data_IF_332917984385
#
_entry.id   IF_332917984385
#
_cell.length_a   1.000
_cell.length_b   1.000
_cell.length_c   1.000
_cell.angle_alpha   90.00
_cell.angle_beta   90.00
_cell.angle_gamma   90.00
#
_symmetry.space_group_name_H-M   'P 1'
#
loop_
_entity.id
_entity.type
_entity.pdbx_description
1 polymer ?
#
# COMPACT_ATOMS: atom_id res chain seq x y z
N UNK A 1 0.22 -19.14 4.51
CA UNK A 1 -0.09 -17.70 3.92
C UNK A 1 -0.10 -18.28 1.95
N UNK A 2 -1.07 -17.51 1.54
CA UNK A 2 -1.43 -17.29 -0.11
C UNK A 2 -0.79 -16.02 -0.50
N UNK A 3 0.19 -16.61 -1.51
CA UNK A 3 0.63 -14.98 -2.04
C UNK A 3 0.12 -14.93 -3.41
N UNK A 4 -0.45 -13.79 -4.19
CA UNK A 4 -0.23 -13.38 -5.36
C UNK A 4 1.15 -12.76 -5.46
N UNK A 5 1.21 -13.34 -7.22
CA UNK A 5 2.55 -12.83 -7.95
C UNK A 5 1.78 -11.13 -8.62
N UNK A 6 2.78 -9.85 -8.34
CA UNK A 6 2.72 -8.86 -8.75
C UNK A 6 3.27 -8.77 -10.16
N UNK A 7 2.81 -7.65 -11.17
CA UNK A 7 3.43 -7.56 -12.40
C UNK A 7 4.93 -7.81 -13.01
N UNK A 8 5.42 -7.81 -11.52
CA UNK A 8 7.00 -6.78 -11.55
C UNK A 8 7.60 -8.62 -10.88
N UNK A 9 6.62 -9.66 -10.44
CA UNK A 9 7.47 -10.84 -10.14
C UNK A 9 7.49 -11.37 -8.79
N UNK A 10 7.06 -9.94 -7.97
CA UNK A 10 7.32 -10.04 -6.20
C UNK A 10 5.60 -10.91 -5.28
N UNK A 11 6.32 -11.30 -5.25
CA UNK A 11 5.09 -12.22 -4.53
C UNK A 11 4.24 -11.26 -3.16
N UNK A 12 3.14 -10.76 -2.80
CA UNK A 12 2.40 -10.22 -1.99
C UNK A 12 1.84 -10.98 -1.30
N UNK A 13 1.50 -10.98 -0.01
CA UNK A 13 0.76 -11.84 0.93
C UNK A 13 -0.60 -11.51 0.59
N UNK A 14 -1.40 -12.04 0.67
CA UNK A 14 -2.92 -12.00 -0.02
C UNK A 14 -3.98 -11.72 1.62
N UNK A 15 -3.73 -12.03 2.62
CA UNK A 15 -3.88 -10.97 3.58
C UNK A 15 -3.12 -10.21 4.29
N UNK A 16 -3.92 -9.45 4.67
CA UNK A 16 -2.76 -8.00 5.43
C UNK A 16 -3.50 -7.47 6.50
N UNK A 17 -2.92 -6.95 7.07
CA UNK A 17 -3.61 -6.38 8.08
C UNK A 17 -3.54 -4.57 8.11
N UNK A 18 -4.27 -3.84 8.11
CA UNK A 18 -4.10 -1.98 8.42
C UNK A 18 -4.52 -1.69 9.36
N UNK A 19 -3.63 -0.55 9.61
CA UNK A 19 -3.39 -0.06 11.06
C UNK A 19 -4.37 1.40 10.72
N UNK A 20 -5.39 1.61 9.79
CA UNK A 20 -6.58 3.03 9.49
C UNK A 20 -7.52 2.73 10.96
N UNK A 21 -7.60 4.47 11.42
CA UNK A 21 -8.26 4.29 12.72
C UNK A 21 -7.63 3.60 13.86
N UNK A 22 -6.63 3.89 14.32
CA UNK A 22 -5.59 3.54 15.44
C UNK A 22 -4.82 4.72 15.58
N UNK A 23 -5.05 5.42 15.66
CA UNK A 23 -4.60 6.98 16.19
C UNK A 23 -3.28 6.82 17.43
N UNK A 24 -3.76 5.84 18.26
CA UNK A 24 -2.83 5.25 19.64
C UNK A 24 -1.47 4.89 19.59
N UNK A 25 -0.03 5.34 19.53
CA UNK A 25 0.84 4.79 19.46
C UNK A 25 0.90 3.42 20.04
N UNK A 26 0.65 3.17 21.00
CA UNK A 26 0.71 1.76 21.81
C UNK A 26 -0.08 0.85 21.48
N UNK A 27 -1.45 1.34 21.26
CA UNK A 27 -2.39 0.41 20.83
C UNK A 27 -1.92 -0.33 19.44
N UNK A 28 -1.00 0.86 18.41
CA UNK A 28 -1.31 0.78 16.89
C UNK A 28 0.17 -0.27 16.95
N UNK A 29 1.00 -0.39 17.84
CA UNK A 29 2.53 -0.91 18.21
C UNK A 29 1.61 -2.74 17.95
N UNK A 30 1.01 -2.68 19.88
CA UNK A 30 0.53 -3.78 20.38
C UNK A 30 -0.41 -4.68 19.00
N UNK A 31 -1.09 -3.85 18.26
CA UNK A 31 -1.82 -4.67 17.44
C UNK A 31 -1.34 -4.81 16.15
N UNK A 32 -0.43 -4.05 15.65
CA UNK A 32 0.77 -4.79 14.94
C UNK A 32 1.91 -6.19 15.05
N UNK A 33 1.70 -6.11 16.22
CA UNK A 33 2.87 -7.09 16.96
C UNK A 33 1.81 -8.35 17.28
N UNK A 34 0.67 -7.85 17.63
CA UNK A 34 -0.46 -9.13 17.79
C UNK A 34 -0.86 -9.88 16.15
N UNK A 35 -0.86 -8.81 15.19
CA UNK A 35 -1.00 -9.47 13.69
C UNK A 35 0.05 -10.24 13.12
N UNK A 36 1.54 -9.70 13.44
CA UNK A 36 2.48 -10.76 13.31
C UNK A 36 2.75 -11.63 14.15
N UNK A 37 2.41 -11.78 15.05
CA UNK A 37 2.59 -13.17 15.65
C UNK A 37 0.73 -14.16 15.56
N UNK A 38 -0.50 -13.60 15.07
CA UNK A 38 -0.80 -14.58 14.41
C UNK A 38 -0.79 -14.64 12.96
N UNK A 39 -0.04 -14.40 12.15
CA UNK A 39 0.90 -15.08 11.18
C UNK A 39 0.83 -13.95 10.19
N UNK A 40 0.26 -12.75 10.27
CA UNK A 40 0.03 -12.12 9.02
C UNK A 40 1.63 -11.74 8.96
N UNK A 41 1.30 -11.63 7.77
CA UNK A 41 3.17 -10.69 6.95
C UNK A 41 3.07 -9.34 6.08
N UNK A 42 1.29 -9.07 5.48
CA UNK A 42 1.37 -7.48 4.99
C UNK A 42 0.83 -6.99 6.18
N UNK A 43 1.71 -5.60 6.75
CA UNK A 43 1.32 -4.54 6.80
C UNK A 43 1.00 -3.52 6.27
N UNK A 44 -0.45 -2.59 6.39
CA UNK A 44 -0.68 -1.20 5.40
C UNK A 44 -1.03 -0.04 6.52
N UNK A 45 -0.26 0.31 6.31
CA UNK A 45 -0.20 2.16 6.82
C UNK A 45 -0.57 3.09 5.75
N UNK A 46 -0.46 4.34 6.16
CA UNK A 46 -0.16 5.65 5.39
C UNK A 46 0.12 6.81 6.00
N UNK A 47 0.61 7.71 5.28
CA UNK A 47 1.32 9.03 5.94
C UNK A 47 0.34 9.56 6.51
N UNK A 48 -1.01 9.57 5.96
CA UNK A 48 -2.10 10.67 6.36
C UNK A 48 -2.98 9.48 7.91
N UNK A 49 -2.55 8.72 8.06
CA UNK A 49 -2.92 7.72 9.30
C UNK A 49 -2.05 8.21 10.72
N UNK A 50 -1.02 8.92 10.47
CA UNK A 50 0.23 9.89 11.45
C UNK A 50 0.60 8.67 12.25
N UNK A 51 0.50 6.67 11.96
CA UNK A 51 0.60 5.62 12.88
C UNK A 51 2.10 4.86 12.46
N UNK A 52 2.71 5.81 11.49
CA UNK A 52 3.82 5.09 10.89
C UNK A 52 5.04 4.85 11.92
N UNK A 53 5.13 5.65 13.04
CA UNK A 53 6.06 5.62 13.66
C UNK A 53 5.70 4.19 15.04
N UNK A 54 4.54 3.87 15.34
CA UNK A 54 4.55 3.06 15.74
C UNK A 54 4.48 1.47 14.91
N UNK A 55 4.09 1.65 13.71
CA UNK A 55 4.39 0.17 12.77
C UNK A 55 5.57 0.28 12.81
N UNK A 56 6.50 1.04 12.83
CA UNK A 56 8.09 0.67 12.36
C UNK A 56 8.37 -0.02 14.06
N UNK A 57 8.33 0.58 15.20
CA UNK A 57 8.59 0.49 15.93
C UNK A 57 8.12 -1.25 16.80
N UNK A 58 6.74 -1.61 16.01
CA UNK A 58 6.41 -2.87 15.93
C UNK A 58 7.02 -4.13 15.50
N UNK A 59 8.03 -3.20 13.78
CA UNK A 59 8.39 -4.33 12.95
C UNK A 59 9.81 -4.36 13.49
N UNK A 60 10.43 -3.71 14.28
CA UNK A 60 11.47 -3.35 15.10
C UNK A 60 11.19 -4.96 16.05
N UNK A 61 10.94 -4.60 16.59
CA UNK A 61 10.19 -5.49 17.78
C UNK A 61 9.98 -6.85 17.63
N UNK A 62 9.37 -7.19 16.55
CA UNK A 62 8.83 -8.31 15.98
C UNK A 62 9.91 -9.86 16.28
N UNK A 63 9.56 -10.58 16.17
CA UNK A 63 10.61 -11.78 16.10
C UNK A 63 10.70 -12.74 14.82
N UNK A 64 9.71 -11.93 13.48
CA UNK A 64 10.04 -12.09 12.14
C UNK A 64 10.91 -11.42 11.02
N UNK A 65 11.68 -11.99 10.46
CA UNK A 65 12.98 -11.03 9.67
C UNK A 65 12.02 -10.10 8.95
N UNK A 66 13.18 -8.85 8.70
CA UNK A 66 12.45 -7.89 7.73
C UNK A 66 12.07 -8.45 5.74
N UNK A 67 13.03 -8.77 5.91
CA UNK A 67 12.37 -9.86 3.85
C UNK A 67 11.51 -10.67 3.80
N UNK A 68 10.31 -11.17 5.48
CA UNK A 68 9.51 -11.80 5.27
C UNK A 68 8.26 -11.11 5.58
N UNK A 69 8.53 -9.82 5.72
CA UNK A 69 7.41 -8.76 6.04
C UNK A 69 7.19 -8.11 4.65
N UNK A 70 5.95 -7.73 4.27
CA UNK A 70 5.02 -6.90 3.56
C UNK A 70 4.95 -5.72 3.83
N UNK A 71 5.63 -4.35 4.18
CA UNK A 71 5.27 -3.43 4.51
C UNK A 71 5.16 -2.42 3.14
N UNK A 72 3.35 -2.07 3.39
CA UNK A 72 2.75 -0.80 2.37
C UNK A 72 2.70 0.33 3.29
N UNK A 73 2.57 1.56 2.76
CA UNK A 73 2.61 2.81 2.73
C UNK A 73 2.40 3.54 1.82
N UNK A 74 1.33 4.82 1.96
CA UNK A 74 0.54 5.85 1.25
C UNK A 74 1.17 6.90 1.27
N UNK A 75 1.53 7.78 -0.18
CA UNK A 75 1.31 9.00 -0.08
C UNK A 75 0.31 9.97 -0.25
N UNK A 76 0.41 10.85 1.04
CA UNK A 76 -0.87 12.08 0.77
C UNK A 76 -1.09 13.26 0.18
N UNK A 77 -2.09 13.50 -0.16
CA UNK A 77 -2.45 14.30 -1.64
C UNK A 77 -1.79 15.13 -1.42
N UNK A 78 -1.18 15.62 -0.04
CA UNK A 78 -1.07 17.50 0.03
C UNK A 78 0.69 17.29 -0.25
N UNK A 79 1.20 16.04 -0.53
CA UNK A 79 2.55 15.90 -0.92
C UNK A 79 2.61 15.48 -2.87
N UNK A 80 1.32 14.65 -2.95
CA UNK A 80 1.36 14.36 -4.81
C UNK A 80 1.69 15.70 -5.65
N UNK A 81 2.97 15.29 -5.59
CA UNK A 81 3.65 16.03 -6.53
C UNK A 81 5.28 15.36 -7.21
N UNK A 82 6.04 15.85 -7.81
CA UNK A 82 7.09 14.93 -8.49
C UNK A 82 8.67 15.27 -7.10
N UNK A 83 8.82 16.66 -6.78
CA UNK A 83 9.27 17.03 -5.41
C UNK A 83 8.56 16.56 -3.94
N UNK A 84 7.46 16.70 -4.22
CA UNK A 84 6.60 16.53 -2.55
C UNK A 84 6.83 14.76 -2.65
N UNK A 85 6.56 13.44 -3.74
CA UNK A 85 6.51 12.29 -3.21
C UNK A 85 8.19 12.02 -3.11
N UNK A 86 9.00 12.53 -3.64
CA UNK A 86 10.76 12.30 -3.28
C UNK A 86 11.08 12.58 -1.67
N UNK A 87 10.37 13.63 -1.12
CA UNK A 87 10.56 13.90 0.51
C UNK A 87 9.32 13.29 1.53
N UNK A 88 8.43 13.03 0.66
CA UNK A 88 7.42 12.20 1.68
C UNK A 88 7.65 10.73 1.72
N UNK A 89 8.39 9.83 0.96
CA UNK A 89 8.68 8.69 1.05
C UNK A 89 9.85 8.93 2.03
N UNK A 90 11.15 9.26 1.80
CA UNK A 90 12.19 9.84 2.85
C UNK A 90 11.51 9.60 4.18
N UNK A 91 10.31 10.86 4.50
CA UNK A 91 9.97 10.99 5.44
C UNK A 91 8.99 9.04 5.82
N UNK A 92 8.38 8.84 5.63
CA UNK A 92 7.58 7.78 5.58
C UNK A 92 9.03 6.68 6.16
N UNK A 93 10.32 6.29 5.61
CA UNK A 93 11.30 5.42 5.68
C UNK A 93 11.37 5.75 6.74
N UNK A 94 12.09 7.09 6.86
CA UNK A 94 12.44 7.28 8.44
C UNK A 94 11.37 7.57 9.34
N UNK A 95 10.22 7.22 9.32
CA UNK A 95 9.01 7.34 10.38
C UNK A 95 9.16 5.70 11.19
N UNK A 96 8.88 4.77 9.39
CA UNK A 96 9.27 3.47 9.72
C UNK A 96 10.42 2.79 10.54
N UNK A 97 11.48 3.53 10.65
CA UNK A 97 13.12 3.12 10.55
C UNK A 97 13.22 1.92 9.48
N UNK A 98 13.27 1.67 8.04
CA UNK A 98 13.05 0.89 7.52
C UNK A 98 14.08 1.40 6.42
N UNK A 99 14.79 0.54 5.65
CA UNK A 99 15.86 1.30 4.19
C UNK A 99 14.70 1.00 3.07
N UNK A 100 13.92 -0.14 2.86
CA UNK A 100 13.16 0.29 1.87
C UNK A 100 11.34 0.06 2.71
N UNK A 101 10.49 0.07 0.86
CA UNK A 101 9.31 -0.23 1.10
C UNK A 101 8.94 -1.53 0.28
N UNK A 102 8.00 -2.38 0.77
CA UNK A 102 7.16 -3.53 -0.30
C UNK A 102 6.58 -2.54 -1.48
N UNK A 103 5.58 -1.56 -0.76
CA UNK A 103 4.64 -1.47 -1.50
C UNK A 103 4.32 0.14 -1.46
N UNK A 104 4.37 0.96 -2.63
CA UNK A 104 4.39 2.88 -2.18
C UNK A 104 3.37 2.98 -3.04
N UNK A 105 2.18 3.53 -2.35
CA UNK A 105 1.04 3.73 -3.48
C UNK A 105 0.57 5.26 -3.30
N UNK A 106 -0.16 5.56 -4.35
CA UNK A 106 -0.92 6.88 -4.01
C UNK A 106 -2.03 6.91 -3.67
N UNK A 107 -2.39 7.50 -2.38
CA UNK A 107 -3.59 7.04 -1.79
C UNK A 107 -4.86 7.88 -2.29
N UNK A 108 -4.48 8.72 -3.14
CA UNK A 108 -5.69 9.34 -3.79
C UNK A 108 -5.83 9.71 -5.17
N UNK A 109 -6.69 9.80 -6.53
CA UNK A 109 -6.13 10.60 -7.37
C UNK A 109 -6.57 12.08 -7.29
N UNK A 110 -5.90 12.47 -6.38
CA UNK A 110 -5.76 14.16 -6.56
C UNK A 110 -4.79 14.45 -6.77
N UNK A 111 -4.50 16.28 -7.07
CA UNK A 111 -3.26 16.66 -7.11
C UNK A 111 -2.50 16.47 -8.25
N UNK A 112 -1.31 16.88 -8.26
CA UNK A 112 -0.47 16.39 -9.47
C UNK A 112 0.13 14.98 -9.10
N UNK A 113 -0.73 13.97 -9.42
CA UNK A 113 -0.44 12.72 -9.06
C UNK A 113 0.54 11.95 -10.15
N UNK A 114 0.06 12.71 -11.29
CA UNK A 114 1.19 12.53 -12.65
C UNK A 114 2.69 12.48 -12.41
N UNK A 115 3.25 14.24 -11.63
CA UNK A 115 4.30 14.18 -10.87
C UNK A 115 4.80 13.00 -10.13
N UNK A 116 3.96 12.90 -8.96
CA UNK A 116 4.48 12.08 -7.90
C UNK A 116 4.82 10.84 -8.28
N UNK A 117 4.00 10.06 -9.88
CA UNK A 117 3.67 8.37 -10.24
C UNK A 117 5.89 8.75 -10.69
N UNK A 118 5.68 9.59 -11.71
CA UNK A 118 7.31 9.48 -12.13
C UNK A 118 8.11 9.82 -11.25
N UNK A 119 8.36 10.46 -10.07
CA UNK A 119 8.69 10.50 -8.86
C UNK A 119 8.93 9.07 -8.38
N UNK A 120 7.83 8.59 -8.00
CA UNK A 120 7.62 6.70 -7.48
C UNK A 120 8.57 5.79 -8.38
N UNK A 121 8.60 6.09 -9.88
CA UNK A 121 8.77 5.48 -10.89
C UNK A 121 10.53 5.26 -10.20
N UNK A 122 11.09 6.84 -10.62
CA UNK A 122 12.86 6.60 -10.33
C UNK A 122 12.87 5.86 -8.64
N UNK A 123 12.21 5.91 -7.85
CA UNK A 123 12.61 5.27 -6.12
C UNK A 123 12.11 3.76 -6.50
N UNK A 124 11.80 3.57 -7.48
CA UNK A 124 11.04 2.15 -8.27
C UNK A 124 12.54 1.42 -9.01
N UNK A 125 13.23 2.64 -9.63
CA UNK A 125 14.27 2.06 -10.24
C UNK A 125 15.46 1.91 -9.27
N UNK A 126 15.25 2.81 -8.17
CA UNK A 126 16.49 3.18 -7.15
C UNK A 126 16.48 2.03 -5.84
N UNK A 127 15.19 1.03 -6.13
CA UNK A 127 15.37 0.02 -5.24
C UNK A 127 14.94 0.40 -3.88
N UNK A 128 14.60 1.32 -3.92
CA UNK A 128 13.68 2.08 -2.43
C UNK A 128 12.26 1.56 -2.62
N UNK A 129 11.82 1.48 -2.89
CA UNK A 129 10.30 0.54 -2.80
C UNK A 129 10.29 -0.66 -4.15
N UNK A 130 10.15 -1.64 -3.57
CA UNK A 130 10.23 -2.71 -4.77
C UNK A 130 8.60 -3.10 -5.59
N UNK A 131 7.66 -2.47 -5.17
CA UNK A 131 6.35 -2.19 -5.84
C UNK A 131 5.42 -0.69 -5.80
N UNK A 132 5.30 -0.36 -6.75
CA UNK A 132 4.23 1.01 -6.95
C UNK A 132 3.15 0.59 -7.21
N UNK A 133 2.50 1.57 -6.63
CA UNK A 133 0.85 1.59 -7.39
C UNK A 133 -0.30 2.38 -6.89
N UNK A 134 -1.38 2.45 -6.70
CA UNK A 134 -2.24 3.08 -6.54
C UNK A 134 -3.53 3.10 -5.72
N UNK A 135 -4.39 3.72 -5.41
CA UNK A 135 -5.66 3.70 -4.41
C UNK A 135 -6.85 4.40 -5.33
N UNK A 136 -7.88 4.14 -5.40
CA UNK A 136 -9.39 4.75 -5.22
C UNK A 136 -9.10 5.26 -6.89
N UNK A 137 -8.41 4.80 -7.85
CA UNK A 137 -8.19 4.71 -9.50
C UNK A 137 -9.64 4.26 -10.23
N UNK A 138 -9.87 4.71 -10.68
CA UNK A 138 -11.22 4.40 -11.29
C UNK A 138 -10.59 3.98 -13.00
N UNK A 139 -10.90 3.80 -13.49
CA UNK A 139 -10.57 2.88 -14.68
C UNK A 139 -10.29 3.87 -16.09
N UNK A 140 -10.93 5.20 -15.75
CA UNK A 140 -10.49 6.20 -16.84
C UNK A 140 -8.92 6.86 -16.44
N UNK A 141 -8.73 7.30 -14.84
CA UNK A 141 -7.69 7.74 -14.71
C UNK A 141 -6.53 7.07 -14.49
N UNK A 142 -7.12 5.44 -14.28
CA UNK A 142 -5.88 4.05 -14.12
C UNK A 142 -5.27 3.99 -15.66
N UNK A 143 -6.45 3.92 -16.49
CA UNK A 143 -6.02 3.78 -18.55
C UNK A 143 -5.11 5.21 -18.34
N UNK A 144 -5.49 6.25 -18.20
CA UNK A 144 -4.51 7.42 -18.76
C UNK A 144 -3.23 7.47 -17.77
N UNK A 145 -3.26 6.65 -16.39
CA UNK A 145 -1.64 6.82 -15.54
C UNK A 145 -0.57 5.51 -16.56
N UNK A 146 -1.76 4.70 -16.91
CA UNK A 146 -1.03 3.69 -17.50
C UNK A 146 -0.52 4.07 -18.68
N UNK A 147 -1.41 5.14 -19.73
CA UNK A 147 -1.16 5.24 -20.85
C UNK A 147 0.08 5.93 -21.24
N UNK A 148 0.65 6.80 -20.61
CA UNK A 148 1.64 8.27 -20.20
C UNK A 148 2.72 7.68 -19.41
N UNK A 149 3.00 6.69 -18.85
CA UNK A 149 4.27 6.30 -17.86
C UNK A 149 4.73 4.75 -18.25
N UNK A 150 6.11 4.71 -17.89
CA UNK A 150 6.45 3.38 -18.02
C UNK A 150 6.37 2.46 -16.95
N UNK A 151 5.99 2.84 -15.91
CA UNK A 151 5.47 1.24 -14.93
C UNK A 151 4.16 1.41 -15.27
N UNK A 152 3.07 0.23 -15.02
CA UNK A 152 2.27 0.24 -14.64
C UNK A 152 1.81 0.01 -13.50
N UNK A 153 0.62 0.30 -12.45
CA UNK A 153 1.15 0.50 -11.44
C UNK A 153 0.63 -1.55 -11.12
N UNK A 154 1.36 -1.86 -10.08
CA UNK A 154 1.21 -3.34 -9.94
C UNK A 154 -0.30 -3.49 -8.67
N UNK A 155 -0.64 -2.40 -8.07
CA UNK A 155 -1.74 -2.80 -7.23
C UNK A 155 -2.80 -1.14 -7.83
N UNK A 156 -3.98 -1.74 -7.59
CA UNK A 156 -4.93 -0.73 -7.83
C UNK A 156 -5.68 -1.10 -5.97
N UNK A 157 -5.38 -0.16 -5.20
CA UNK A 157 -6.24 -0.51 -3.95
C UNK A 157 -7.16 0.10 -3.62
N UNK A 158 -8.90 -0.17 -3.40
CA UNK A 158 -9.68 0.73 -3.81
C UNK A 158 -11.02 -0.13 -2.22
N UNK A 159 -12.02 0.85 -1.81
CA UNK A 159 -12.81 0.10 -1.19
C UNK A 159 -13.66 -0.68 -1.80
N UNK A 160 -13.86 -2.13 -1.04
CA UNK A 160 -14.56 -3.19 -1.90
C UNK A 160 -15.37 -3.87 -0.33
N UNK A 161 -16.26 -4.02 -0.41
CA UNK A 161 -17.48 -4.62 0.75
C UNK A 161 -18.54 -5.68 -0.03
N UNK A 162 -18.85 -6.66 0.83
CA UNK A 162 -20.44 -7.11 0.67
C UNK A 162 -21.41 -6.66 -0.55
N UNK A 163 -21.46 -5.19 -0.11
CA UNK A 163 -22.66 -4.34 -0.84
C UNK A 163 -21.54 -3.12 -1.99
N UNK A 164 -20.41 -3.63 -2.22
CA UNK A 164 -19.82 -3.08 -3.16
C UNK A 164 -18.57 -3.79 -3.79
N UNK A 165 -19.16 -4.30 -4.53
CA UNK A 165 -18.15 -5.58 -5.06
C UNK A 165 -16.61 -4.61 -6.18
N UNK A 166 -16.75 -4.11 -6.65
CA UNK A 166 -16.23 -3.32 -7.64
C UNK A 166 -15.78 -4.38 -9.09
N UNK A 167 -16.52 -4.55 -9.11
CA UNK A 167 -16.28 -6.00 -10.48
C UNK A 167 -16.04 -5.83 -11.90
N UNK A 168 -16.72 -4.43 -12.34
CA UNK A 168 -15.40 -4.27 -13.10
C UNK A 168 -14.02 -3.25 -12.87
N UNK A 169 -13.99 -2.87 -11.97
CA UNK A 169 -12.92 -2.42 -11.63
C UNK A 169 -12.22 -3.11 -11.59
N UNK A 170 -11.95 -4.53 -11.08
CA UNK A 170 -11.14 -5.44 -10.84
C UNK A 170 -10.95 -6.23 -12.26
N UNK A 171 -11.81 -6.65 -13.07
CA UNK A 171 -11.99 -7.23 -14.70
C UNK A 171 -10.86 -6.21 -15.20
N UNK A 172 -10.76 -4.76 -15.49
CA UNK A 172 -10.26 -4.04 -15.75
C UNK A 172 -9.04 -3.89 -15.35
N UNK A 173 -8.23 -3.95 -14.21
CA UNK A 173 -6.83 -4.24 -13.51
C UNK A 173 -6.41 -5.41 -14.07
N UNK A 174 -7.48 -6.31 -13.96
CA UNK A 174 -6.56 -8.00 -14.37
C UNK A 174 -6.53 -7.57 -15.84
N UNK A 175 -7.31 -6.91 -16.71
CA UNK A 175 -6.38 -7.14 -18.48
C UNK A 175 -5.78 -6.19 -18.41
N UNK A 176 -5.22 -5.33 -17.37
CA UNK A 176 -3.62 -4.58 -17.27
C UNK A 176 -2.62 -5.29 -16.87
N UNK A 177 -2.89 -6.85 -16.40
CA UNK A 177 -1.62 -7.18 -15.73
C UNK A 177 -1.55 -6.65 -14.28
N UNK A 178 -2.28 -5.62 -13.65
CA UNK A 178 -2.21 -5.51 -12.24
C UNK A 178 -2.65 -6.16 -11.13
N UNK A 179 -3.06 -5.79 -10.07
CA UNK A 179 -3.56 -6.53 -8.77
C UNK A 179 -4.49 -5.60 -8.39
N UNK A 180 -5.21 -5.89 -8.15
CA UNK A 180 -6.62 -5.45 -7.36
C UNK A 180 -6.82 -5.90 -6.01
N UNK A 181 -6.56 -4.58 -4.95
CA UNK A 181 -6.87 -5.23 -3.90
C UNK A 181 -8.01 -4.61 -3.08
N UNK A 182 -8.53 -5.35 -2.43
CA UNK A 182 -9.53 -4.78 -1.10
C UNK A 182 -9.27 -4.09 -0.05
N UNK A 183 -9.70 -2.88 -0.15
CA UNK A 183 -9.55 -2.12 1.01
C UNK A 183 -11.12 -2.03 1.76
N UNK A 184 -11.38 -2.02 3.44
CA UNK A 184 -12.32 -1.86 4.32
C UNK A 184 -13.44 -3.43 3.69
N UNK A 185 -12.73 -4.26 3.62
CA UNK A 185 -13.70 -5.47 3.51
C UNK A 185 -14.98 -5.47 4.62
N UNK A 186 -14.10 -5.45 5.95
CA UNK A 186 -15.27 -5.15 7.15
C UNK A 186 -15.41 -3.77 7.95
N UNK A 187 -16.28 -3.32 7.29
CA UNK A 187 -16.90 -1.90 7.67
C UNK A 187 -17.06 -2.23 9.42
N UNK A 188 -16.21 -0.55 9.64
CA UNK A 188 -16.73 -0.03 11.24
C UNK A 188 -16.11 -1.14 12.37
N UNK A 189 -15.33 -2.11 12.06
CA UNK A 189 -15.24 -3.35 12.76
C UNK A 189 -13.31 -3.22 13.67
N UNK A 190 -12.81 -1.82 13.50
CA UNK A 190 -11.44 -1.56 13.93
C UNK A 190 -10.13 -2.20 13.16
N UNK A 191 -10.73 -3.69 12.43
CA UNK A 191 -10.03 -4.48 11.99
C UNK A 191 -10.17 -4.70 10.39
N UNK A 192 -8.68 -4.02 9.78
CA UNK A 192 -8.88 -4.12 7.96
C UNK A 192 -8.02 -5.37 7.74
N UNK A 193 -8.82 -6.28 7.25
CA UNK A 193 -8.54 -7.39 6.57
C UNK A 193 -8.99 -7.32 5.56
N UNK A 194 -7.37 -7.44 4.60
CA UNK A 194 -7.61 -7.36 3.04
C UNK A 194 -7.44 -8.75 2.29
N UNK A 195 -8.04 -8.98 1.53
CA UNK A 195 -8.30 -10.48 1.25
C UNK A 195 -8.39 -10.34 -0.32
N UNK A 196 -7.36 -10.34 -1.57
CA UNK A 196 -7.51 -10.27 -2.37
C UNK A 196 -8.25 -11.79 -3.21
N UNK A 197 -9.00 -11.55 -4.24
CA UNK A 197 -9.66 -12.67 -5.41
C UNK A 197 -8.55 -12.80 -6.72
N UNK A 198 -8.36 -13.86 -6.72
CA UNK A 198 -7.85 -14.47 -7.88
C UNK A 198 -8.54 -14.21 -8.97
#
# INVERSE_FOLDING_TARGET
MEYAVLNNGIKMPMEGFGVFQVPDPVQCEQAVLDAIASGYRLIDTAAAYMNEKAVGEAVKKCSVPREELFITTKLWVQDASYEGAKKAIQTSLDNLGLDYLDLYLIHQPLNDYYGAWRAMEELYKEGKVRAIGVCSFYSDRLADLIAFNEVAPAVNQVEANVFFQQNESQKYMQSKGGLWKAGRLLQKAGMICFTMKR
#
